data_IF_564459255967
#
_entry.id   IF_564459255967
#
_cell.length_a   1.000
_cell.length_b   1.000
_cell.length_c   1.000
_cell.angle_alpha   90.00
_cell.angle_beta   90.00
_cell.angle_gamma   90.00
#
_symmetry.space_group_name_H-M   'P 1'
#
loop_
_entity.id
_entity.type
_entity.pdbx_description
1 polymer ?
#
# COMPACT_ATOMS: atom_id res chain seq x y z
N UNK A 1 -8.66 13.20 -1.02
CA UNK A 1 -7.69 11.32 -0.94
C UNK A 1 -7.54 11.71 0.33
N UNK A 2 -7.29 10.38 1.80
CA UNK A 2 -7.23 10.56 3.04
C UNK A 2 -6.11 9.31 2.63
N UNK A 3 -5.26 9.55 3.38
CA UNK A 3 -3.93 8.72 3.41
C UNK A 3 -4.22 7.54 4.81
N UNK A 4 -5.07 6.48 4.60
CA UNK A 4 -5.16 5.84 5.87
C UNK A 4 -4.23 5.00 6.26
N UNK A 5 -3.47 4.23 5.38
CA UNK A 5 -2.60 2.80 6.13
C UNK A 5 -3.33 1.96 6.64
N UNK A 6 -2.25 1.61 7.61
CA UNK A 6 -2.53 0.99 8.70
C UNK A 6 -3.22 1.34 9.86
N UNK A 7 -3.87 2.91 9.35
CA UNK A 7 -4.69 3.22 10.47
C UNK A 7 -6.17 3.41 11.09
N UNK A 8 -6.57 2.39 10.39
CA UNK A 8 -7.69 1.40 10.61
C UNK A 8 -7.99 0.45 11.10
N UNK A 9 -8.69 0.06 11.92
CA UNK A 9 -8.54 -1.29 12.43
C UNK A 9 -9.53 -2.67 11.74
N UNK A 10 -8.51 -2.78 10.81
CA UNK A 10 -9.14 -4.19 10.12
C UNK A 10 -9.30 -4.75 10.81
N UNK A 11 -10.83 -5.31 10.05
CA UNK A 11 -11.35 -6.66 10.66
C UNK A 11 -10.93 -7.89 10.48
N UNK A 12 -10.51 -7.86 9.19
CA UNK A 12 -9.92 -9.18 8.80
C UNK A 12 -8.65 -9.05 8.85
N UNK A 13 -7.88 -8.47 8.96
CA UNK A 13 -6.08 -8.11 9.18
C UNK A 13 -6.08 -7.43 10.47
N UNK A 14 -6.20 -8.10 11.93
CA UNK A 14 -5.87 -7.19 13.03
C UNK A 14 -5.09 -7.09 13.08
N UNK A 15 -3.83 -8.02 12.67
CA UNK A 15 -2.31 -8.12 13.24
C UNK A 15 -1.73 -7.03 12.49
N UNK A 16 -2.42 -5.92 11.25
CA UNK A 16 -1.76 -5.16 10.60
C UNK A 16 -2.48 -3.94 11.33
N UNK A 17 -2.82 -3.53 12.49
CA UNK A 17 -3.55 -2.35 12.99
C UNK A 17 -2.46 -1.77 13.16
N UNK A 18 -2.52 -0.28 12.99
CA UNK A 18 -1.80 0.86 14.45
C UNK A 18 -2.79 0.74 15.61
N UNK A 19 -1.35 0.92 16.56
CA UNK A 19 -2.21 0.94 17.67
C UNK A 19 -3.02 1.80 18.49
N UNK A 20 -2.90 2.94 17.26
CA UNK A 20 -4.25 4.15 17.50
C UNK A 20 -4.86 4.33 16.54
N UNK A 21 -5.20 2.86 15.39
CA UNK A 21 -6.03 3.02 14.57
C UNK A 21 -7.83 3.63 14.32
N UNK A 22 -7.94 4.18 14.05
CA UNK A 22 -9.77 4.57 14.06
C UNK A 22 -10.54 3.36 13.40
N UNK A 23 -11.03 3.42 14.80
CA UNK A 23 -12.80 2.60 14.48
C UNK A 23 -13.77 2.62 13.94
N UNK A 24 -14.15 1.41 13.20
CA UNK A 24 -15.26 1.65 12.08
C UNK A 24 -16.01 2.58 12.48
N UNK A 25 -16.57 2.61 13.73
CA UNK A 25 -17.70 4.25 13.94
C UNK A 25 -17.07 5.21 14.09
N UNK A 26 -15.45 5.52 14.38
CA UNK A 26 -15.37 6.60 14.13
C UNK A 26 -15.08 7.43 12.41
N UNK A 27 -14.79 5.94 11.48
CA UNK A 27 -14.92 6.04 9.72
C UNK A 27 -16.10 6.69 9.57
N UNK A 28 -17.34 5.60 10.11
CA UNK A 28 -18.38 6.08 9.55
C UNK A 28 -18.96 7.81 9.93
N UNK A 29 -18.52 8.38 11.39
CA UNK A 29 -18.52 9.78 11.66
C UNK A 29 -18.27 10.17 10.57
N UNK A 30 -16.70 10.16 10.29
CA UNK A 30 -16.03 11.18 9.00
C UNK A 30 -16.65 10.53 7.91
N UNK A 31 -17.17 9.88 6.80
CA UNK A 31 -17.83 9.38 6.19
C UNK A 31 -18.96 10.16 5.75
N UNK A 32 -19.89 10.59 7.35
CA UNK A 32 -21.24 10.87 7.48
C UNK A 32 -20.64 12.90 7.52
N UNK A 33 -19.61 13.30 7.95
CA UNK A 33 -19.47 14.53 7.42
C UNK A 33 -18.84 15.11 6.66
N UNK A 34 -17.78 14.20 5.11
CA UNK A 34 -17.77 14.54 4.01
C UNK A 34 -18.56 14.28 3.33
N UNK A 35 -19.93 13.33 3.36
CA UNK A 35 -21.01 13.63 2.47
C UNK A 35 -22.17 14.61 3.19
N UNK A 36 -22.18 15.01 4.14
CA UNK A 36 -22.87 16.32 4.23
C UNK A 36 -22.19 17.53 3.87
N UNK A 37 -21.03 17.78 3.41
CA UNK A 37 -20.12 18.63 3.17
C UNK A 37 -20.17 18.36 1.44
N UNK A 38 -20.80 17.92 0.92
CA UNK A 38 -20.49 17.33 -0.51
C UNK A 38 -18.90 17.11 -1.27
N UNK A 39 -17.78 16.54 0.05
CA UNK A 39 -16.77 16.28 -0.27
C UNK A 39 -16.63 14.53 -0.37
N UNK A 40 -16.13 13.95 -1.96
CA UNK A 40 -15.74 12.67 -2.15
C UNK A 40 -14.67 12.19 -1.61
N UNK A 41 -14.71 11.28 -0.67
CA UNK A 41 -13.90 10.68 0.31
C UNK A 41 -13.35 9.53 -0.40
N UNK A 42 -11.95 9.39 -0.85
CA UNK A 42 -10.83 8.01 -1.32
C UNK A 42 -10.41 7.75 -0.33
N UNK A 43 -10.08 6.92 0.03
CA UNK A 43 -8.80 6.29 1.08
C UNK A 43 -7.96 5.98 0.19
N UNK A 44 -7.00 6.16 0.72
CA UNK A 44 -5.72 5.85 0.36
C UNK A 44 -4.92 4.61 1.41
N UNK A 45 -4.54 3.69 0.66
CA UNK A 45 -3.00 2.47 1.16
C UNK A 45 -2.03 2.68 0.57
N UNK A 46 -0.97 3.13 0.56
CA UNK A 46 0.39 2.97 0.09
C UNK A 46 0.68 1.36 -0.36
N UNK A 47 0.11 0.82 -1.78
CA UNK A 47 0.94 0.11 -2.59
C UNK A 47 1.97 -0.42 -2.97
N UNK A 48 2.81 -1.04 -3.28
CA UNK A 48 3.99 -1.39 -3.86
C UNK A 48 5.07 -0.96 -2.72
N UNK A 49 4.98 0.72 -3.34
CA UNK A 49 5.88 1.04 -2.82
C UNK A 49 5.62 1.76 -1.01
N UNK A 50 6.73 2.79 -0.92
CA UNK A 50 6.46 2.96 0.89
C UNK A 50 6.19 1.95 2.08
N UNK A 51 6.44 0.65 1.69
CA UNK A 51 6.73 -0.02 2.62
C UNK A 51 7.34 -0.12 4.04
N UNK A 52 8.18 0.93 3.73
CA UNK A 52 8.91 1.41 4.88
C UNK A 52 9.40 3.39 4.94
N UNK A 53 9.38 3.88 5.74
CA UNK A 53 9.83 5.45 6.00
C UNK A 53 11.04 5.57 7.02
N UNK A 54 12.36 5.68 6.70
CA UNK A 54 13.39 6.03 7.45
C UNK A 54 13.42 5.14 7.56
N UNK A 55 13.89 4.72 9.00
CA UNK A 55 14.60 3.94 9.63
C UNK A 55 13.18 2.89 10.11
N UNK A 56 11.80 3.05 9.51
CA UNK A 56 10.84 2.12 10.35
C UNK A 56 10.25 1.59 9.22
N UNK A 57 10.42 0.32 9.59
CA UNK A 57 9.33 -0.26 8.33
C UNK A 57 7.74 -0.47 8.60
N UNK A 58 7.01 -0.39 7.50
CA UNK A 58 6.13 -0.19 8.08
C UNK A 58 5.15 -2.10 8.51
N UNK A 59 3.81 -1.71 9.17
CA UNK A 59 3.05 -3.03 9.43
C UNK A 59 3.08 -4.36 8.36
N UNK A 60 2.94 -3.90 7.10
CA UNK A 60 2.80 -4.98 6.12
C UNK A 60 3.72 -5.91 6.21
N UNK A 61 5.39 -5.38 5.81
CA UNK A 61 6.44 -5.94 6.06
C UNK A 61 7.12 -6.31 7.19
N UNK A 62 6.42 -5.52 7.93
CA UNK A 62 6.82 -6.25 9.49
C UNK A 62 6.20 -7.25 9.98
N UNK A 63 4.92 -7.20 9.70
CA UNK A 63 4.03 -8.83 9.99
C UNK A 63 4.64 -9.47 9.13
N UNK A 64 4.90 -9.39 7.84
CA UNK A 64 4.72 -10.42 6.42
C UNK A 64 6.17 -10.22 5.90
N UNK A 65 7.52 -10.25 6.72
CA UNK A 65 8.77 -9.87 5.50
C UNK A 65 8.69 -10.84 4.79
N UNK A 66 7.99 -11.89 4.13
CA UNK A 66 8.63 -12.32 3.41
C UNK A 66 7.80 -11.80 1.82
N UNK A 67 6.90 -10.78 1.84
CA UNK A 67 6.72 -10.18 1.11
C UNK A 67 8.05 -9.14 0.88
N UNK A 68 8.92 -9.41 1.72
CA UNK A 68 10.02 -7.53 1.09
C UNK A 68 10.38 -8.07 0.17
N UNK A 69 10.71 -7.00 -1.14
CA UNK A 69 11.24 -6.96 -2.25
C UNK A 69 12.74 -7.42 -2.40
N UNK A 70 13.06 -6.42 -1.38
CA UNK A 70 14.40 -6.51 -0.95
C UNK A 70 15.02 -6.91 0.30
N UNK A 71 14.70 -8.16 1.08
CA UNK A 71 15.06 -8.51 2.55
C UNK A 71 16.66 -8.56 2.99
N UNK A 72 17.53 -8.66 1.94
CA UNK A 72 19.17 -8.49 1.78
C UNK A 72 19.70 -6.87 2.19
N UNK A 73 18.19 -6.32 1.89
CA UNK A 73 18.76 -4.63 2.10
C UNK A 73 18.44 -4.13 3.86
N UNK A 74 18.93 -3.75 4.78
CA UNK A 74 18.61 -3.43 5.75
C UNK A 74 18.65 -2.01 6.13
N UNK A 75 17.35 -1.61 6.69
CA UNK A 75 17.27 -0.18 7.24
C UNK A 75 18.15 0.59 7.75
N UNK A 76 18.90 1.39 7.81
CA UNK A 76 19.24 2.35 8.52
C UNK A 76 18.86 2.45 9.74
N UNK A 77 20.07 2.49 10.86
CA UNK A 77 19.52 2.26 12.12
C UNK A 77 19.31 3.97 12.71
N UNK A 78 19.47 4.64 11.87
CA UNK A 78 19.52 6.57 12.01
C UNK A 78 19.47 6.71 10.23
N UNK A 79 18.38 7.46 10.44
CA UNK A 79 17.61 8.23 9.19
C UNK A 79 18.55 9.73 8.71
N UNK A 80 19.18 9.72 7.87
CA UNK A 80 19.97 11.40 7.58
C UNK A 80 19.28 11.55 6.26
N UNK A 81 19.16 12.78 6.35
CA UNK A 81 18.75 13.61 4.69
C UNK A 81 19.96 14.29 4.44
N UNK A 82 19.83 14.59 2.63
CA UNK A 82 19.17 13.71 1.99
C UNK A 82 19.62 12.06 2.31
N UNK A 83 19.39 11.42 1.49
CA UNK A 83 19.19 9.68 1.26
C UNK A 83 19.66 9.36 -0.17
N UNK A 84 20.66 9.31 -0.43
CA UNK A 84 20.74 9.12 -1.69
C UNK A 84 20.06 7.36 -2.53
N UNK A 85 20.42 6.51 -1.87
CA UNK A 85 20.58 5.31 -1.59
C UNK A 85 18.82 4.87 -1.63
N UNK A 86 18.09 5.82 -1.39
CA UNK A 86 16.31 5.34 -1.29
C UNK A 86 15.81 4.63 -0.62
N UNK A 87 16.86 3.81 0.82
CA UNK A 87 16.34 3.02 1.27
C UNK A 87 15.24 3.49 2.05
N UNK A 88 15.40 4.39 2.63
CA UNK A 88 13.69 5.04 3.37
C UNK A 88 12.47 4.09 2.75
N UNK A 89 12.51 3.77 1.53
CA UNK A 89 10.99 3.30 1.07
C UNK A 89 11.72 2.26 0.10
N UNK A 90 10.69 1.15 1.45
CA UNK A 90 11.01 -0.33 0.65
C UNK A 90 9.51 -0.56 0.01
N UNK A 91 9.69 -1.66 -0.75
CA UNK A 91 9.04 -2.08 -1.74
C UNK A 91 8.25 -3.71 -1.01
N UNK A 92 7.02 -3.41 -1.59
CA UNK A 92 6.41 -5.30 -1.23
C UNK A 92 6.90 -6.32 -3.12
N UNK A 93 7.41 -7.52 -2.71
CA UNK A 93 7.67 -8.06 -3.98
C UNK A 93 6.33 -8.57 -4.60
N UNK A 94 5.66 -8.05 -5.98
CA UNK A 94 4.63 -8.13 -6.54
C UNK A 94 3.73 -9.55 -7.41
N UNK A 95 5.43 -10.41 -6.84
CA UNK A 95 5.54 -11.42 -7.22
C UNK A 95 5.16 -12.82 -6.57
N UNK A 96 4.95 -12.28 -5.19
CA UNK A 96 4.72 -13.24 -4.04
C UNK A 96 3.22 -13.65 -4.16
N UNK A 97 3.51 -15.13 -4.08
CA UNK A 97 1.75 -15.63 -4.45
C UNK A 97 1.07 -15.76 -3.30
N UNK A 98 1.19 -15.14 -2.34
CA UNK A 98 0.18 -14.88 -0.92
C UNK A 98 0.28 -13.90 -0.98
N UNK A 99 0.87 -12.69 -1.64
CA UNK A 99 0.42 -10.98 -1.43
C UNK A 99 -0.75 -10.61 -1.81
N UNK A 100 -1.06 -10.89 -3.19
CA UNK A 100 -2.37 -10.12 -3.33
C UNK A 100 -3.93 -10.47 -2.45
N UNK A 101 -3.96 -12.06 -2.10
CA UNK A 101 -4.99 -12.47 -0.99
C UNK A 101 -4.77 -11.19 0.42
N UNK A 102 -3.91 -11.09 0.74
CA UNK A 102 -3.84 -10.08 1.76
C UNK A 102 -4.03 -8.08 1.41
N UNK A 103 -3.39 -8.06 0.37
CA UNK A 103 -3.85 -6.74 0.01
C UNK A 103 -4.95 -6.50 -0.30
N UNK A 104 -5.56 -7.48 -1.25
CA UNK A 104 -6.84 -7.17 -1.72
C UNK A 104 -7.90 -7.29 -0.49
N UNK A 105 -8.34 -8.10 0.45
CA UNK A 105 -8.82 -7.96 1.87
C UNK A 105 -8.64 -6.79 2.27
N UNK A 106 -7.68 -5.82 2.40
CA UNK A 106 -7.40 -5.04 3.17
C UNK A 106 -7.97 -3.38 1.73
N UNK A 107 -7.95 -3.72 0.96
CA UNK A 107 -8.34 -2.83 -0.22
C UNK A 107 -9.70 -2.73 -0.18
N UNK A 108 -11.09 -4.10 -0.42
CA UNK A 108 -11.79 -4.32 -0.02
C UNK A 108 -12.15 -3.57 1.30
N UNK A 109 -12.06 -4.24 2.54
CA UNK A 109 -11.95 -3.38 3.63
C UNK A 109 -12.32 -2.20 3.66
N UNK A 110 -11.17 -1.62 3.09
CA UNK A 110 -11.22 -0.03 3.52
C UNK A 110 -12.18 0.79 2.36
N UNK A 111 -12.55 -0.01 1.59
CA UNK A 111 -13.47 0.73 0.47
C UNK A 111 -15.01 0.78 1.25
N UNK A 112 -14.98 -0.35 1.54
CA UNK A 112 -16.42 -1.06 2.45
C UNK A 112 -16.48 0.02 3.05
N UNK A 113 -15.48 0.32 4.41
CA UNK A 113 -15.58 1.45 5.71
C UNK A 113 -16.00 2.84 5.07
N UNK A 114 -15.29 2.84 3.81
CA UNK A 114 -15.39 4.67 3.69
C UNK A 114 -16.31 4.52 2.72
N UNK A 115 -17.58 3.82 2.13
CA UNK A 115 -18.44 3.72 1.45
C UNK A 115 -17.96 4.29 -0.08
N UNK A 116 -16.56 3.86 -0.07
CA UNK A 116 -16.25 4.36 -1.61
C UNK A 116 -16.35 3.79 -2.68
N UNK A 117 -16.20 4.18 -3.64
CA UNK A 117 -16.16 3.90 -5.16
C UNK A 117 -14.97 3.85 -5.76
N UNK A 118 -13.81 4.70 -4.91
CA UNK A 118 -12.46 4.76 -5.64
C UNK A 118 -11.44 4.51 -4.71
N UNK A 119 -10.43 4.14 -4.56
CA UNK A 119 -9.73 3.59 -3.94
C UNK A 119 -8.05 4.21 -4.28
N UNK A 120 -7.15 5.21 -3.79
CA UNK A 120 -5.97 5.46 -4.48
C UNK A 120 -4.77 4.57 -3.56
N UNK A 121 -4.38 4.07 -4.80
CA UNK A 121 -3.19 2.67 -4.13
C UNK A 121 -1.91 3.54 -3.69
N UNK A 122 -1.57 4.64 -3.87
CA UNK A 122 -0.63 5.54 -3.78
C UNK A 122 0.35 5.19 -5.02
N UNK A 123 1.30 3.98 -4.79
CA UNK A 123 2.25 3.75 -5.80
C UNK A 123 3.69 4.66 -6.23
N UNK A 124 3.86 5.53 -5.22
CA UNK A 124 4.61 7.00 -6.03
C UNK A 124 6.14 6.66 -4.91
N UNK A 125 7.02 6.62 -5.46
CA UNK A 125 8.41 6.41 -5.29
C UNK A 125 8.72 5.33 -4.93
N UNK A 126 8.46 4.27 -6.13
CA UNK A 126 8.66 2.91 -6.02
C UNK A 126 10.15 3.06 -6.74
N UNK A 127 11.48 2.42 -5.69
CA UNK A 127 12.62 3.08 -5.46
C UNK A 127 13.05 1.19 -6.20
N UNK A 128 12.45 0.05 -4.89
CA UNK A 128 13.08 -1.18 -5.56
C UNK A 128 12.12 -1.89 -5.86
N UNK A 129 11.71 -2.29 -7.02
CA UNK A 129 11.20 -3.45 -7.83
C UNK A 129 12.50 -3.92 -8.62
N UNK A 130 12.21 -5.53 -9.02
CA UNK A 130 12.81 -6.35 -9.62
C UNK A 130 14.26 -6.07 -9.46
N UNK A 131 14.70 -6.32 -8.60
CA UNK A 131 15.80 -6.30 -7.34
C UNK A 131 16.39 -8.03 -8.17
N UNK A 132 17.86 -7.75 -8.64
CA UNK A 132 18.20 -9.10 -8.90
C UNK A 132 18.74 -9.95 -7.87
N UNK A 133 18.16 -9.36 -6.51
CA UNK A 133 18.33 -10.69 -5.87
C UNK A 133 16.59 -10.92 -4.71
N UNK A 134 16.27 -10.83 -5.50
CA UNK A 134 14.80 -10.85 -5.32
C UNK A 134 14.57 -12.37 -5.73
N UNK A 135 14.19 -13.77 -5.06
CA UNK A 135 14.23 -15.37 -5.51
C UNK A 135 13.10 -14.97 -6.94
N UNK A 136 12.26 -14.01 -6.62
CA UNK A 136 10.72 -13.97 -7.61
C UNK A 136 10.64 -13.05 -9.24
N UNK A 137 11.11 -12.07 -8.58
CA UNK A 137 11.08 -10.97 -10.00
C UNK A 137 12.93 -10.38 -10.14
N UNK A 138 13.65 -11.11 -9.70
CA UNK A 138 15.59 -10.78 -10.02
C UNK A 138 15.47 -11.09 -11.75
N UNK A 139 15.35 -10.26 -11.93
CA UNK A 139 15.96 -9.83 -13.90
C UNK A 139 14.86 -9.58 -14.69
N UNK A 140 13.29 -9.61 -13.69
CA UNK A 140 12.37 -9.40 -14.97
C UNK A 140 12.36 -7.86 -15.08
N UNK A 141 11.81 -7.37 -16.02
CA UNK A 141 11.57 -5.65 -16.29
C UNK A 141 10.48 -5.41 -15.55
N UNK A 142 11.44 -3.94 -14.84
CA UNK A 142 11.10 -3.36 -13.94
C UNK A 142 9.37 -2.13 -14.04
N UNK A 143 9.39 -2.37 -15.64
CA UNK A 143 8.31 -1.29 -16.42
C UNK A 143 7.01 -1.86 -16.21
N UNK A 144 7.46 -3.64 -16.83
CA UNK A 144 6.61 -4.60 -17.06
C UNK A 144 5.91 -4.90 -15.74
N UNK A 145 6.39 -5.32 -14.61
CA UNK A 145 6.31 -5.49 -12.92
C UNK A 145 5.32 -4.09 -12.66
N UNK A 146 5.87 -2.85 -13.01
CA UNK A 146 4.86 -2.55 -12.36
C UNK A 146 3.52 -1.72 -12.61
N UNK A 147 3.48 -1.74 -14.07
CA UNK A 147 2.10 -1.91 -15.34
C UNK A 147 1.32 -3.25 -14.75
N UNK A 148 1.87 -4.71 -14.04
CA UNK A 148 1.24 -5.76 -14.40
C UNK A 148 0.76 -5.44 -12.87
N UNK A 149 1.50 -5.12 -12.03
CA UNK A 149 0.76 -4.53 -10.68
C UNK A 149 -0.48 -3.90 -10.69
N UNK A 150 -0.22 -2.32 -11.24
CA UNK A 150 -1.16 -1.70 -11.75
C UNK A 150 -2.49 -2.62 -12.63
N UNK A 151 -2.36 -2.97 -12.93
CA UNK A 151 -3.58 -3.91 -13.56
C UNK A 151 -4.22 -5.00 -13.11
N UNK A 152 -3.21 -5.63 -12.03
CA UNK A 152 -3.64 -6.68 -10.89
C UNK A 152 -4.89 -5.28 -9.73
N UNK A 153 -4.44 -4.38 -9.63
CA UNK A 153 -5.14 -3.73 -8.61
C UNK A 153 -6.37 -3.18 -9.01
N UNK A 154 -5.86 -2.24 -10.50
CA UNK A 154 -7.49 -2.33 -11.43
C UNK A 154 -8.53 -3.23 -11.31
N UNK A 155 -7.73 -4.08 -11.95
CA UNK A 155 -8.58 -5.70 -12.46
C UNK A 155 -9.60 -6.06 -11.41
N UNK A 156 -9.04 -5.98 -9.94
CA UNK A 156 -9.70 -6.48 -8.87
C UNK A 156 -10.70 -5.52 -8.33
N UNK A 157 -10.40 -3.75 -8.32
CA UNK A 157 -11.51 -3.14 -8.00
C UNK A 157 -12.53 -3.09 -9.01
N UNK A 158 -12.24 -3.13 -10.25
CA UNK A 158 -13.38 -3.51 -11.59
C UNK A 158 -14.08 -4.41 -11.13
N UNK A 159 -13.99 -5.38 -9.98
CA UNK A 159 -14.87 -6.65 -9.96
C UNK A 159 -15.95 -6.42 -9.25
N UNK A 160 -15.90 -4.70 -8.18
CA UNK A 160 -16.55 -4.24 -7.44
C UNK A 160 -16.99 -2.40 -7.94
N UNK A 161 -17.04 -2.49 -9.40
CA UNK A 161 -17.78 -1.08 -10.21
C UNK A 161 -16.37 -0.11 -9.15
N UNK A 162 -15.20 -0.46 -8.71
CA UNK A 162 -14.18 0.90 -8.04
C UNK A 162 -13.38 1.29 -8.86
N UNK A 163 -13.30 2.60 -8.62
CA UNK A 163 -11.78 3.58 -9.78
C UNK A 163 -10.46 3.06 -9.18
N UNK A 164 -9.61 2.77 -9.80
CA UNK A 164 -8.28 2.79 -9.11
C UNK A 164 -7.74 4.45 -9.48
N UNK A 165 -7.08 5.00 -8.59
CA UNK A 165 -6.26 5.90 -8.09
C UNK A 165 -4.44 5.88 -7.75
N UNK A 166 -3.76 6.47 -8.33
CA UNK A 166 -2.01 6.24 -8.52
C UNK A 166 -1.75 7.87 -8.70
N UNK A 167 -0.63 7.69 -7.77
CA UNK A 167 0.45 8.77 -8.39
C UNK A 167 0.73 8.54 -9.91
N UNK A 168 1.44 10.12 -10.59
CA UNK A 168 1.53 9.83 -11.87
C UNK A 168 3.15 10.36 -11.60
N UNK A 169 4.42 9.80 -10.75
CA UNK A 169 5.23 10.32 -10.80
C UNK A 169 6.69 9.03 -11.41
N UNK A 170 6.01 7.79 -11.55
CA UNK A 170 6.87 6.65 -12.19
C UNK A 170 5.50 6.27 -13.65
N UNK A 171 5.10 7.10 -14.21
CA UNK A 171 3.95 6.84 -15.50
C UNK A 171 4.99 7.31 -16.46
#
# INVERSE_FOLDING_TARGET
ILRVDFNYQFERHPELRDSAALSKADVKKLVAVCRSNNIRLIPQINLLGHQSWAAKTHNLLRVYPQFDETPHVKMPAKYTWPNPDGLYCKSYCPQHPDLHKIVFSLVDEICEAFESNAFHAGMDEVFYIGDDKCPRCGGMDKAALFANEVRKIRDHLAENNRELWIWGDRL
#
